data_IF_033448205487
#
_entry.id   IF_033448205487
#
_cell.length_a   1.000
_cell.length_b   1.000
_cell.length_c   1.000
_cell.angle_alpha   90.00
_cell.angle_beta   90.00
_cell.angle_gamma   90.00
#
_symmetry.space_group_name_H-M   'P 1'
#
loop_
_entity.id
_entity.type
_entity.pdbx_description
1 polymer ?
#
# COMPACT_ATOMS: atom_id res chain seq x y z
N UNK A 1 8.93 2.55 -1.39
CA UNK A 1 10.84 2.47 0.00
C UNK A 1 11.59 2.69 -1.15
N UNK A 2 12.37 3.51 -0.41
CA UNK A 2 13.70 4.21 -1.07
C UNK A 2 14.02 4.87 -2.33
N UNK A 3 12.77 5.91 -2.60
CA UNK A 3 12.64 6.46 -3.59
C UNK A 3 12.48 7.65 -3.30
N UNK A 4 13.08 8.73 -4.14
CA UNK A 4 13.69 10.17 -3.36
C UNK A 4 11.93 10.88 -3.65
N UNK A 5 11.30 11.40 -2.36
CA UNK A 5 10.52 12.48 -2.31
C UNK A 5 10.31 13.07 -3.66
N UNK A 6 9.02 13.81 -4.40
CA UNK A 6 8.76 14.65 -4.72
C UNK A 6 8.11 13.86 -6.09
N UNK A 7 8.58 14.51 -7.30
CA UNK A 7 8.56 13.77 -8.66
C UNK A 7 8.86 12.75 -9.09
N UNK A 8 9.87 12.00 -8.57
CA UNK A 8 10.02 10.65 -8.21
C UNK A 8 9.85 9.90 -8.10
N UNK A 9 8.93 9.89 -6.89
CA UNK A 9 8.22 9.28 -6.14
C UNK A 9 6.50 9.00 -6.96
N UNK A 10 6.06 10.03 -7.28
CA UNK A 10 4.89 10.10 -8.48
C UNK A 10 5.14 9.45 -9.78
N UNK A 11 6.25 9.50 -10.38
CA UNK A 11 6.37 9.01 -11.73
C UNK A 11 6.33 8.07 -11.67
N UNK A 12 7.50 6.85 -10.41
CA UNK A 12 8.26 5.83 -10.61
C UNK A 12 6.47 4.51 -9.95
N UNK A 13 5.80 5.44 -8.85
CA UNK A 13 4.64 5.12 -8.68
C UNK A 13 3.38 5.06 -9.48
N UNK A 14 3.41 5.64 -10.44
CA UNK A 14 2.19 5.74 -11.48
C UNK A 14 2.97 4.43 -12.53
N UNK A 15 4.10 4.33 -13.34
CA UNK A 15 4.64 3.43 -13.66
C UNK A 15 4.43 1.98 -12.81
N UNK A 16 4.61 2.10 -11.81
CA UNK A 16 4.26 0.92 -11.36
C UNK A 16 2.82 0.40 -11.41
N UNK A 17 2.03 1.35 -11.08
CA UNK A 17 0.69 0.73 -11.34
C UNK A 17 0.29 0.32 -12.70
N UNK A 18 0.46 1.11 -13.40
CA UNK A 18 0.86 0.56 -15.06
C UNK A 18 1.10 -0.58 -15.30
N UNK A 19 2.32 -0.77 -14.69
CA UNK A 19 3.44 -2.31 -15.07
C UNK A 19 2.43 -3.30 -14.41
N UNK A 20 1.25 -3.12 -13.34
CA UNK A 20 0.25 -4.05 -12.78
C UNK A 20 0.99 -4.63 -11.61
N UNK A 21 1.92 -3.52 -11.04
CA UNK A 21 2.25 -4.08 -9.66
C UNK A 21 1.09 -4.40 -8.38
N UNK A 22 1.01 -4.97 -7.85
CA UNK A 22 -0.41 -5.10 -7.29
C UNK A 22 0.06 -5.17 -5.36
N UNK A 23 1.34 -3.96 -5.19
CA UNK A 23 1.81 -3.66 -3.72
C UNK A 23 2.67 -2.21 -4.10
N UNK A 24 2.08 -1.19 -3.30
CA UNK A 24 3.02 -0.22 -2.91
C UNK A 24 3.30 0.35 -1.44
N UNK A 25 4.22 -0.04 -0.86
CA UNK A 25 4.35 0.38 0.47
C UNK A 25 4.76 1.87 0.37
N UNK A 26 4.04 2.73 1.31
CA UNK A 26 3.84 4.15 1.15
C UNK A 26 3.73 4.58 -0.46
N UNK A 27 2.35 4.60 -0.78
CA UNK A 27 2.26 5.24 -2.32
C UNK A 27 2.55 6.88 -2.04
N UNK A 28 2.73 7.22 -3.59
CA UNK A 28 2.62 8.60 -3.57
C UNK A 28 1.10 9.78 -4.03
N UNK A 29 1.31 10.38 -3.54
CA UNK A 29 -0.11 11.17 -3.67
C UNK A 29 -0.51 11.10 -5.01
N UNK A 30 -1.50 10.65 -5.36
CA UNK A 30 -2.26 10.56 -6.61
C UNK A 30 -2.51 9.33 -6.85
N UNK A 31 -1.57 8.06 -6.40
CA UNK A 31 -1.64 6.73 -6.60
C UNK A 31 -2.64 6.18 -7.04
N UNK A 32 -3.62 6.29 -5.81
CA UNK A 32 -5.11 6.06 -5.58
C UNK A 32 -5.81 6.19 -7.09
N UNK A 33 -5.87 7.46 -7.46
CA UNK A 33 -6.07 8.17 -8.26
C UNK A 33 -5.54 7.65 -9.77
N UNK A 34 -4.97 7.28 -10.24
CA UNK A 34 -4.13 6.79 -10.96
C UNK A 34 -4.91 5.18 -11.36
N UNK A 35 -5.11 4.23 -10.35
CA UNK A 35 -5.54 2.99 -9.92
C UNK A 35 -6.85 3.00 -10.19
N UNK A 36 -7.84 3.77 -10.23
CA UNK A 36 -9.04 4.36 -10.03
C UNK A 36 -9.17 4.60 -11.69
N UNK A 37 -8.58 5.57 -12.13
CA UNK A 37 -8.49 5.93 -13.79
C UNK A 37 -8.11 4.47 -14.98
N UNK A 38 -7.64 3.77 -14.04
CA UNK A 38 -7.44 2.52 -15.14
C UNK A 38 -8.30 0.68 -15.07
N UNK A 39 -8.42 1.59 -13.53
CA UNK A 39 -10.25 0.39 -13.58
C UNK A 39 -9.43 -0.93 -12.08
N UNK A 40 -8.18 -0.34 -12.05
CA UNK A 40 -7.74 -1.66 -10.84
C UNK A 40 -8.55 -1.71 -9.27
N UNK A 41 -8.91 -2.63 -9.14
CA UNK A 41 -8.77 -2.49 -8.09
C UNK A 41 -7.71 -2.30 -7.03
N UNK A 42 -7.81 -1.58 -5.98
CA UNK A 42 -7.21 -1.73 -4.84
C UNK A 42 -7.53 -1.49 -3.42
N UNK A 43 -6.35 -1.77 -2.58
CA UNK A 43 -6.85 -2.18 -0.91
C UNK A 43 -5.63 -0.88 -0.21
N UNK A 44 -6.18 -0.08 0.24
CA UNK A 44 -5.25 1.07 1.56
C UNK A 44 -5.24 0.88 2.60
N UNK A 45 -4.15 0.17 3.27
CA UNK A 45 -3.75 -0.02 4.75
C UNK A 45 -2.81 1.05 4.92
N UNK A 46 -3.09 1.48 6.20
CA UNK A 46 -2.83 2.89 6.63
C UNK A 46 -0.88 2.62 7.35
N UNK A 47 -1.08 1.43 7.51
CA UNK A 47 0.31 0.78 7.70
C UNK A 47 0.80 -0.21 6.55
N UNK A 48 2.13 -0.18 6.78
CA UNK A 48 3.20 -1.16 5.98
C UNK A 48 2.94 -2.46 6.82
N UNK A 49 2.90 -3.30 6.28
CA UNK A 49 2.72 -4.88 7.14
C UNK A 49 4.13 -5.56 7.99
N UNK A 50 5.27 -4.96 8.12
CA UNK A 50 6.23 -4.97 8.42
C UNK A 50 6.37 -3.04 10.10
N UNK A 51 5.22 -2.30 10.28
CA UNK A 51 5.59 -1.55 11.01
C UNK A 51 4.14 -2.03 12.15
N UNK A 52 4.71 -2.79 13.64
CA UNK A 52 3.87 -2.96 14.45
C UNK A 52 3.23 -1.51 15.10
N UNK A 53 1.67 -1.71 14.52
CA UNK A 53 0.96 -0.34 14.81
C UNK A 53 0.56 -1.14 16.15
N UNK A 54 0.76 -0.12 17.18
CA UNK A 54 0.56 -0.36 18.58
C UNK A 54 -0.41 -1.72 19.01
N UNK A 55 -0.26 -2.66 18.89
CA UNK A 55 -1.47 -3.41 20.24
C UNK A 55 -2.61 -2.40 21.14
N UNK A 56 -3.35 -2.39 20.93
CA UNK A 56 -4.37 -1.61 22.05
C UNK A 56 -3.85 -2.31 23.52
N UNK A 57 -3.05 -0.75 23.83
CA UNK A 57 -2.83 -1.19 25.55
C UNK A 57 -4.24 -1.14 26.08
N UNK A 58 -4.78 -2.31 26.28
CA UNK A 58 -6.20 -2.95 26.37
C UNK A 58 -6.48 -3.72 25.54
N UNK A 59 -6.60 -4.89 25.47
CA UNK A 59 -7.41 -6.45 25.29
C UNK A 59 -8.17 -6.45 24.15
N UNK A 60 -8.32 -6.86 23.11
CA UNK A 60 -9.01 -8.58 22.37
C UNK A 60 -8.84 -7.98 20.94
N UNK A 61 -8.87 -9.29 20.61
CA UNK A 61 -9.21 -9.77 19.37
C UNK A 61 -8.45 -9.27 17.93
N UNK A 62 -7.74 -9.88 16.98
CA UNK A 62 -8.07 -11.31 16.10
C UNK A 62 -6.92 -12.03 15.66
N UNK A 63 -7.31 -13.00 16.03
CA UNK A 63 -7.05 -14.63 15.17
C UNK A 63 -6.00 -14.71 13.90
N UNK A 64 -5.03 -14.95 14.20
CA UNK A 64 -4.52 -15.65 12.99
C UNK A 64 -5.94 -16.23 11.92
N UNK A 65 -5.35 -16.14 10.42
CA UNK A 65 -6.14 -16.44 8.92
C UNK A 65 -5.20 -16.16 7.90
N UNK A 66 -4.27 -17.24 7.91
CA UNK A 66 -4.01 -17.87 6.83
C UNK A 66 -3.51 -17.69 5.74
N UNK A 67 -2.38 -18.34 5.25
CA UNK A 67 -2.24 -17.72 3.91
C UNK A 67 -2.65 -19.19 3.24
N UNK A 68 -3.30 -19.13 2.30
CA UNK A 68 -4.01 -20.19 1.84
C UNK A 68 -3.10 -20.55 -0.19
N UNK A 69 -2.67 -21.13 -0.23
CA UNK A 69 -2.19 -21.77 -1.47
C UNK A 69 -3.32 -22.75 -2.46
#
# INVERSE_FOLDING_TARGET
CARPAGMHKRVTDSYAIMAGLDGIAFPAEGAVAVSEAIGRPYHQEHACCSIKIGSDIGSAVQTKAACVA
#
